data_IF_127828561283
#
_entry.id   IF_127828561283
#
_cell.length_a   1.000
_cell.length_b   1.000
_cell.length_c   1.000
_cell.angle_alpha   90.00
_cell.angle_beta   90.00
_cell.angle_gamma   90.00
#
_symmetry.space_group_name_H-M   'P 1'
#
loop_
_entity.id
_entity.type
_entity.pdbx_description
1 polymer ?
#
# COMPACT_ATOMS: atom_id res chain seq x y z
N UNK A 1 1.32 9.45 14.58
CA UNK A 1 0.45 9.65 13.01
C UNK A 1 1.40 10.86 12.52
N UNK A 2 0.48 11.91 13.46
CA UNK A 2 1.06 13.10 12.82
C UNK A 2 2.30 14.04 13.22
N UNK A 3 3.46 13.31 13.76
CA UNK A 3 4.60 13.41 13.71
C UNK A 3 5.19 12.55 12.62
N UNK A 4 4.56 11.82 12.18
CA UNK A 4 5.06 11.31 11.14
C UNK A 4 4.71 11.88 10.11
N UNK A 5 3.52 12.54 9.80
CA UNK A 5 3.05 12.84 8.39
C UNK A 5 4.11 14.20 8.63
N UNK A 6 4.43 15.32 9.98
CA UNK A 6 5.02 16.08 9.11
C UNK A 6 6.49 15.70 9.46
N UNK A 7 7.20 14.70 9.70
CA UNK A 7 8.35 14.39 9.20
C UNK A 7 8.50 13.99 7.46
N UNK A 8 7.56 13.28 7.00
CA UNK A 8 7.33 13.20 5.44
C UNK A 8 7.03 14.18 5.05
N UNK A 9 6.41 15.55 5.38
CA UNK A 9 6.89 16.37 4.47
C UNK A 9 7.64 17.59 4.61
N UNK A 10 8.30 17.58 5.86
CA UNK A 10 9.81 18.00 5.84
C UNK A 10 10.86 17.13 5.19
N UNK A 11 10.73 16.34 4.56
CA UNK A 11 11.65 15.28 4.47
C UNK A 11 12.47 15.90 2.87
N UNK A 12 13.42 16.76 2.67
CA UNK A 12 13.67 17.10 1.35
C UNK A 12 13.74 16.05 0.17
N UNK A 13 14.40 14.52 0.79
CA UNK A 13 14.67 13.40 -0.61
C UNK A 13 13.40 12.96 -1.03
N UNK A 14 11.96 13.16 -0.52
CA UNK A 14 10.74 12.70 -0.96
C UNK A 14 9.88 13.60 -1.31
N UNK A 15 9.16 13.61 -2.50
CA UNK A 15 7.82 14.22 -2.57
C UNK A 15 6.60 12.78 -1.93
N UNK A 16 6.41 13.23 -0.57
CA UNK A 16 4.82 12.60 -0.14
C UNK A 16 3.93 13.17 -0.39
N UNK A 17 2.92 12.55 -0.61
CA UNK A 17 1.79 12.10 -1.25
C UNK A 17 0.46 12.04 -0.18
N UNK A 18 -0.53 12.35 0.30
CA UNK A 18 -1.49 11.97 1.41
C UNK A 18 -2.93 11.39 0.61
N UNK A 19 -3.13 10.74 0.73
CA UNK A 19 -4.57 10.42 0.85
C UNK A 19 -5.49 9.98 1.52
N UNK A 20 -6.21 10.88 2.11
CA UNK A 20 -7.06 10.92 3.33
C UNK A 20 -8.09 9.49 3.26
N UNK A 21 -8.48 9.13 4.10
CA UNK A 21 -9.63 8.22 4.19
C UNK A 21 -10.90 8.85 3.70
N UNK A 22 -11.71 8.12 3.26
CA UNK A 22 -13.22 8.59 2.97
C UNK A 22 -14.35 9.28 3.57
N UNK A 23 -14.08 9.48 4.88
CA UNK A 23 -14.71 9.66 5.99
C UNK A 23 -14.02 10.89 6.79
N UNK A 24 -13.23 11.42 6.24
CA UNK A 24 -12.33 12.64 7.15
C UNK A 24 -12.75 14.05 5.96
N UNK A 25 -13.73 13.74 5.96
CA UNK A 25 -14.55 15.42 5.96
C UNK A 25 -14.74 16.26 7.25
N UNK A 26 -14.34 15.74 8.58
CA UNK A 26 -15.02 16.08 9.46
C UNK A 26 -13.39 16.42 10.15
N UNK A 27 -12.33 16.03 9.65
CA UNK A 27 -10.93 16.01 10.37
C UNK A 27 -10.00 16.82 9.25
N UNK A 28 -10.14 17.44 8.34
CA UNK A 28 -9.68 18.18 7.25
C UNK A 28 -8.71 19.12 7.67
N UNK A 29 -8.58 19.54 8.47
CA UNK A 29 -7.99 20.85 9.37
C UNK A 29 -6.52 20.22 10.19
N UNK A 30 -6.55 18.78 10.19
CA UNK A 30 -5.40 17.91 10.35
C UNK A 30 -4.47 17.48 9.29
N UNK A 31 -4.84 17.94 7.87
CA UNK A 31 -3.96 18.23 7.12
C UNK A 31 -4.14 19.52 5.56
N UNK A 32 -4.31 20.63 6.82
CA UNK A 32 -4.19 22.29 5.74
C UNK A 32 -3.50 22.39 5.74
N UNK A 33 -2.03 21.80 6.00
CA UNK A 33 -0.51 22.18 5.37
C UNK A 33 0.22 20.89 4.74
N UNK A 34 -0.41 20.08 4.59
CA UNK A 34 -0.05 18.85 3.88
C UNK A 34 -0.27 18.50 2.16
N UNK A 35 0.50 18.16 1.11
CA UNK A 35 0.18 18.08 0.07
C UNK A 35 -0.65 16.75 -0.12
N UNK A 36 -1.89 16.96 0.52
CA UNK A 36 -3.28 16.03 -0.27
C UNK A 36 -3.77 15.81 -1.43
N UNK A 37 -3.75 14.74 -1.95
CA UNK A 37 -3.81 15.07 -3.51
C UNK A 37 -5.31 14.66 -3.37
N UNK A 38 -6.33 15.32 -4.44
CA UNK A 38 -7.85 15.45 -4.48
C UNK A 38 -8.37 13.74 -4.31
N UNK A 39 -9.38 14.39 -3.78
CA UNK A 39 -10.31 12.95 -3.58
C UNK A 39 -10.88 12.65 -4.93
N UNK A 40 -10.67 13.02 -6.43
CA UNK A 40 -11.14 12.51 -7.38
C UNK A 40 -9.93 11.43 -8.35
N UNK A 41 -8.50 11.24 -8.15
CA UNK A 41 -7.61 10.64 -8.14
C UNK A 41 -7.36 9.34 -7.82
N UNK A 42 -7.84 8.47 -8.65
CA UNK A 42 -8.21 6.92 -8.14
C UNK A 42 -6.87 6.36 -7.01
N UNK A 43 -7.24 5.57 -6.10
CA UNK A 43 -5.95 5.08 -5.55
C UNK A 43 -5.29 4.17 -6.21
N UNK A 44 -5.39 3.60 -7.20
CA UNK A 44 -4.94 2.94 -8.34
C UNK A 44 -3.62 3.68 -8.96
N UNK A 45 -4.30 4.99 -9.80
CA UNK A 45 -3.13 5.44 -10.03
C UNK A 45 -2.33 6.31 -9.34
N UNK A 46 -2.59 6.89 -7.67
CA UNK A 46 -1.66 6.75 -7.20
C UNK A 46 -0.59 5.70 -7.20
N UNK A 47 -1.00 4.45 -6.84
CA UNK A 47 0.00 3.70 -6.87
C UNK A 47 1.14 3.45 -7.91
N UNK A 48 0.32 3.78 -9.40
CA UNK A 48 1.53 3.90 -10.28
C UNK A 48 2.37 4.92 -10.43
N UNK A 49 1.78 5.67 -9.96
CA UNK A 49 2.48 7.38 -9.96
C UNK A 49 3.72 6.64 -9.08
N UNK A 50 3.64 6.45 -7.31
CA UNK A 50 4.30 6.32 -6.44
C UNK A 50 5.39 5.19 -6.67
N UNK A 51 6.56 6.04 -6.04
CA UNK A 51 7.92 5.03 -6.14
C UNK A 51 7.95 4.09 -4.48
N UNK A 52 7.34 4.21 -3.40
CA UNK A 52 7.18 3.44 -2.36
C UNK A 52 6.15 4.05 -2.16
N UNK A 53 5.37 3.08 -1.38
CA UNK A 53 4.20 3.13 -0.83
C UNK A 53 4.15 2.95 0.62
N UNK A 54 3.27 3.89 1.65
CA UNK A 54 3.33 3.76 3.14
C UNK A 54 2.37 3.11 3.71
N UNK A 55 1.81 2.45 4.37
CA UNK A 55 0.84 1.89 4.53
C UNK A 55 0.39 1.34 6.59
N UNK A 56 -0.18 1.55 6.95
CA UNK A 56 -1.01 1.59 8.26
C UNK A 56 -1.87 -0.01 8.22
N UNK A 57 -3.04 0.23 8.12
CA UNK A 57 -3.61 -1.10 7.51
C UNK A 57 -4.72 -0.57 6.42
N UNK A 58 -4.25 -1.10 5.55
CA UNK A 58 -5.29 -0.97 3.89
C UNK A 58 -5.37 -2.02 3.24
N UNK A 59 -5.82 -2.36 2.55
CA UNK A 59 -6.25 -2.92 1.66
C UNK A 59 -5.73 -2.32 -0.11
N UNK A 60 -4.86 -1.00 0.02
CA UNK A 60 -4.51 -0.93 -0.96
C UNK A 60 -2.56 -1.58 -1.29
N UNK A 61 -3.00 -1.88 -0.10
CA UNK A 61 -1.21 -2.74 -0.86
C UNK A 61 -1.25 -3.24 -1.29
N UNK A 62 -2.01 -4.42 -1.68
CA UNK A 62 -2.36 -5.08 -2.72
C UNK A 62 -2.03 -5.11 -4.36
N UNK A 63 -2.49 -3.68 -4.36
CA UNK A 63 -2.58 -2.88 -5.81
C UNK A 63 -0.92 -2.53 -5.98
N UNK A 64 -0.42 -2.06 -4.52
CA UNK A 64 0.99 -1.31 -4.82
C UNK A 64 2.39 -3.12 -4.76
N UNK A 65 1.70 -4.27 -4.31
CA UNK A 65 1.93 -5.21 -4.25
C UNK A 65 2.42 -6.32 -5.68
N UNK A 66 1.13 -5.77 -6.08
CA UNK A 66 0.80 -6.76 -7.54
C UNK A 66 1.71 -5.73 -8.81
N UNK A 67 1.91 -4.27 -8.48
CA UNK A 67 2.45 -3.97 -9.28
C UNK A 67 4.38 -3.89 -9.01
N UNK A 68 4.55 -4.22 -8.23
CA UNK A 68 5.87 -4.74 -8.00
C UNK A 68 6.40 -3.40 -6.92
N UNK A 69 5.38 -2.92 -6.18
CA UNK A 69 5.95 -1.19 -5.50
C UNK A 69 6.70 -1.80 -3.87
N UNK A 70 7.79 -0.95 -3.66
CA UNK A 70 8.62 -1.06 -1.93
C UNK A 70 6.82 -1.01 -1.71
N UNK A 71 6.32 -1.60 -0.44
CA UNK A 71 5.92 -1.40 0.74
C UNK A 71 6.70 -1.30 1.95
N UNK A 72 6.47 0.06 2.68
CA UNK A 72 6.49 0.05 3.93
C UNK A 72 4.98 0.25 4.65
N UNK A 73 4.72 -0.59 5.82
CA UNK A 73 4.11 -0.93 6.77
C UNK A 73 4.16 -0.46 8.28
N UNK A 74 3.75 1.07 8.29
CA UNK A 74 4.40 1.12 9.45
C UNK A 74 3.41 0.74 11.21
N UNK A 75 4.14 -0.14 11.30
CA UNK A 75 3.65 -1.04 12.87
C UNK A 75 3.72 -0.23 13.68
N UNK A 76 4.67 0.44 13.79
CA UNK A 76 4.50 1.55 14.85
C UNK A 76 3.70 2.50 15.30
N UNK A 77 2.67 3.13 14.43
CA UNK A 77 1.57 3.20 14.45
C UNK A 77 0.10 2.80 15.38
N UNK A 78 0.19 1.53 15.18
CA UNK A 78 -0.82 0.98 16.39
C UNK A 78 -0.10 -1.19 16.76
N UNK A 79 -1.12 -1.53 17.43
CA UNK A 79 -0.56 -2.98 17.91
C UNK A 79 -1.18 -4.35 17.11
N UNK A 80 -1.85 -3.77 15.77
CA UNK A 80 -2.68 -5.20 15.25
C UNK A 80 -1.70 -5.71 14.48
N UNK A 81 -1.82 -7.03 14.25
CA UNK A 81 -1.01 -8.08 13.57
C UNK A 81 -2.25 -8.31 12.33
N UNK A 82 -1.21 -8.06 10.97
CA UNK A 82 -1.95 -8.21 9.94
C UNK A 82 -1.11 -9.41 9.00
N UNK A 83 -2.24 -9.52 7.75
CA UNK A 83 -2.07 -10.80 6.89
C UNK A 83 -0.41 -10.40 6.75
N UNK A 84 -0.47 -9.35 6.03
CA UNK A 84 1.45 -8.63 5.67
C UNK A 84 2.31 -8.97 6.13
N UNK A 85 2.34 -8.94 7.70
CA UNK A 85 2.95 -8.74 8.46
C UNK A 85 3.28 -10.70 8.44
N UNK A 86 2.18 -11.66 8.47
CA UNK A 86 2.41 -12.85 8.94
C UNK A 86 3.17 -13.34 7.64
N UNK A 87 2.74 -12.98 6.43
CA UNK A 87 3.67 -14.08 4.87
C UNK A 87 4.82 -13.00 4.79
N UNK A 88 5.33 -11.90 5.54
CA UNK A 88 6.45 -11.31 5.30
C UNK A 88 6.22 -10.85 4.23
N UNK A 89 5.02 -9.74 3.71
CA UNK A 89 5.19 -9.93 2.58
C UNK A 89 5.53 -7.95 2.28
N UNK A 90 5.76 -7.18 3.18
CA UNK A 90 6.05 -6.07 2.92
C UNK A 90 7.55 -5.32 3.56
N UNK A 91 7.66 -4.45 3.73
CA UNK A 91 9.05 -4.09 4.78
C UNK A 91 8.10 -3.37 6.11
N UNK A 92 8.47 -3.89 7.57
CA UNK A 92 7.92 -4.11 8.85
C UNK A 92 8.75 -2.65 9.49
N UNK A 93 8.02 -1.50 9.25
CA UNK A 93 8.71 -0.40 9.89
C UNK A 93 8.52 -0.19 11.51
N UNK A 94 9.51 -0.35 12.88
CA UNK A 94 8.72 -0.26 14.21
C UNK A 94 9.35 0.97 14.62
N UNK A 95 10.03 2.08 13.93
CA UNK A 95 9.91 3.44 14.58
C UNK A 95 10.05 4.46 13.17
N UNK A 96 10.58 5.58 13.90
CA UNK A 96 10.46 6.53 12.55
C UNK A 96 11.57 6.77 12.26
N UNK A 97 12.86 6.35 13.30
CA UNK A 97 14.36 6.11 12.72
C UNK A 97 14.53 4.94 11.90
N UNK A 98 14.07 3.70 12.11
CA UNK A 98 13.76 2.76 10.67
C UNK A 98 12.95 3.63 9.29
N UNK A 99 12.09 4.11 9.63
CA UNK A 99 11.73 4.49 8.48
C UNK A 99 12.27 5.75 7.93
N UNK A 100 13.07 6.40 8.52
CA UNK A 100 14.22 7.23 7.70
C UNK A 100 15.20 6.37 7.28
N UNK A 101 15.28 4.99 7.76
CA UNK A 101 16.84 4.38 7.18
C UNK A 101 16.21 3.50 5.79
N UNK A 102 14.76 3.59 6.03
CA UNK A 102 14.38 2.34 4.98
C UNK A 102 14.06 3.37 3.89
N UNK A 103 13.40 4.80 3.66
CA UNK A 103 13.50 5.84 2.93
C UNK A 103 14.99 6.01 2.41
N UNK A 104 16.17 6.42 2.97
CA UNK A 104 17.21 6.22 2.62
C UNK A 104 17.73 5.72 1.60
N UNK A 105 17.59 4.38 2.33
CA UNK A 105 17.92 2.67 1.40
C UNK A 105 16.74 2.77 0.08
N UNK A 106 15.92 3.28 -0.34
CA UNK A 106 15.06 3.13 -0.98
C UNK A 106 15.89 4.75 -1.56
N UNK A 107 15.73 5.46 -1.69
CA UNK A 107 16.79 6.11 -2.23
C UNK A 107 17.71 6.07 -3.45
N UNK A 108 18.66 4.98 -2.39
CA UNK A 108 19.67 4.68 -3.08
C UNK A 108 19.64 3.38 -3.96
N UNK A 109 18.23 2.97 -3.85
CA UNK A 109 18.16 1.83 -4.86
C UNK A 109 17.00 1.04 -4.19
N UNK A 110 16.31 1.43 -5.25
CA UNK A 110 14.24 1.30 -4.98
C UNK A 110 14.09 -0.61 -4.79
N UNK A 111 15.02 -1.07 -5.29
CA UNK A 111 14.71 -2.86 -5.45
C UNK A 111 15.27 -3.33 -3.95
N UNK A 112 15.91 -2.16 -3.16
CA UNK A 112 16.65 -2.87 -1.85
C UNK A 112 15.48 -2.84 -0.82
N UNK A 113 14.54 -4.19 -1.07
CA UNK A 113 13.98 -4.16 0.09
C UNK A 113 14.44 -5.63 0.71
N UNK A 114 13.51 -5.69 2.02
CA UNK A 114 14.44 -6.69 3.53
C UNK A 114 13.06 -7.88 3.11
N UNK A 115 12.55 -8.24 2.15
CA UNK A 115 11.66 -8.87 2.15
C UNK A 115 11.39 -10.10 0.38
N UNK A 116 11.43 -11.50 -0.17
CA UNK A 116 11.59 -11.58 -0.89
C UNK A 116 10.30 -11.97 -1.38
N UNK A 117 10.31 -11.61 -3.22
CA UNK A 117 9.23 -11.77 -3.76
C UNK A 117 8.75 -12.94 -3.95
N UNK A 118 9.12 -13.91 -3.33
CA UNK A 118 8.44 -14.99 -2.94
C UNK A 118 7.42 -14.97 -1.90
N UNK A 119 7.89 -14.24 -0.89
CA UNK A 119 6.94 -13.52 -0.12
C UNK A 119 5.63 -12.97 -0.36
N UNK A 120 5.70 -12.50 -1.29
CA UNK A 120 4.60 -11.27 -1.37
C UNK A 120 3.51 -11.83 -2.66
N UNK A 121 4.47 -12.81 -3.62
CA UNK A 121 3.91 -14.39 -4.58
C UNK A 121 3.29 -15.34 -3.91
N UNK A 122 3.68 -15.47 -2.84
CA UNK A 122 2.61 -16.81 -1.48
C UNK A 122 1.42 -15.76 -1.12
N UNK A 123 1.62 -14.29 -0.69
CA UNK A 123 0.73 -13.74 -0.10
C UNK A 123 -0.31 -13.16 -1.15
N UNK A 124 -0.34 -13.04 -2.49
CA UNK A 124 -1.31 -12.51 -3.38
C UNK A 124 -2.00 -14.01 -3.70
N UNK A 125 -1.10 -14.67 -4.02
CA UNK A 125 -1.45 -16.25 -4.40
C UNK A 125 -2.83 -16.76 -3.47
N UNK A 126 -2.43 -16.56 -2.16
CA UNK A 126 -3.68 -17.61 -1.40
C UNK A 126 -4.68 -15.70 -1.12
N UNK A 127 -4.61 -14.46 -0.88
CA UNK A 127 -5.39 -13.76 -0.30
C UNK A 127 -6.20 -13.19 -1.78
N UNK A 128 -5.79 -12.92 -2.76
CA UNK A 128 -6.43 -12.58 -3.84
C UNK A 128 -7.16 -14.16 -4.64
N UNK A 129 -6.08 -14.87 -5.24
CA UNK A 129 -6.33 -15.93 -6.17
C UNK A 129 -6.95 -17.21 -5.44
N UNK A 130 -6.68 -16.90 -4.16
CA UNK A 130 -7.19 -18.57 -3.28
C UNK A 130 -6.18 -19.46 -4.15
N UNK A 131 -4.89 -19.46 -4.37
CA UNK A 131 -4.21 -20.22 -5.11
C UNK A 131 -4.22 -20.78 -6.07
N UNK A 132 -5.02 -19.91 -7.02
CA UNK A 132 -5.52 -20.33 -8.26
C UNK A 132 -4.52 -19.70 -9.34
N UNK A 133 -3.51 -19.25 -9.03
CA UNK A 133 -2.99 -17.84 -10.23
C UNK A 133 -3.13 -18.21 -11.43
N UNK A 134 -3.77 -19.24 -12.16
CA UNK A 134 -3.67 -19.23 -13.69
C UNK A 134 -5.36 -19.26 -13.97
N UNK A 135 -6.16 -18.88 -12.65
CA UNK A 135 -7.34 -18.41 -12.80
C UNK A 135 -7.92 -17.32 -13.56
N UNK A 136 -8.22 -16.85 -14.33
CA UNK A 136 -9.17 -15.91 -15.46
C UNK A 136 -10.80 -15.36 -14.52
N UNK A 137 -10.26 -14.79 -13.55
CA UNK A 137 -11.24 -14.47 -12.13
C UNK A 137 -12.32 -13.52 -13.38
N UNK A 138 -11.80 -13.05 -14.09
CA UNK A 138 -12.78 -12.04 -14.87
C UNK A 138 -13.43 -12.67 -15.49
N UNK A 139 -13.17 -13.33 -17.02
CA UNK A 139 -13.73 -14.67 -17.21
C UNK A 139 -14.92 -15.14 -16.62
N UNK A 140 -14.29 -15.66 -15.10
CA UNK A 140 -15.92 -16.38 -14.55
C UNK A 140 -16.78 -15.53 -14.35
N UNK A 141 -16.74 -14.68 -13.90
CA UNK A 141 -17.49 -13.29 -13.66
C UNK A 141 -18.22 -13.05 -14.80
N UNK A 142 -17.50 -13.11 -15.99
CA UNK A 142 -18.31 -12.90 -17.36
C UNK A 142 -19.17 -13.74 -17.45
N UNK A 143 -18.87 -15.23 -17.79
CA UNK A 143 -19.32 -16.10 -17.58
C UNK A 143 -20.70 -16.80 -17.13
N UNK A 144 -20.76 -16.04 -15.71
CA UNK A 144 -21.37 -16.49 -14.79
C UNK A 144 -22.79 -15.18 -14.99
N UNK A 145 -22.36 -13.94 -15.33
CA UNK A 145 -23.60 -12.85 -15.51
C UNK A 145 -24.12 -13.48 -17.03
N UNK A 146 -22.96 -13.72 -17.93
CA UNK A 146 -23.79 -14.31 -19.29
C UNK A 146 -24.69 -15.30 -19.01
N UNK A 147 -24.50 -16.48 -18.29
CA UNK A 147 -25.32 -17.68 -18.08
C UNK A 147 -26.55 -16.91 -17.26
N UNK A 148 -26.72 -16.28 -16.78
CA UNK A 148 -27.92 -15.73 -16.43
C UNK A 148 -28.83 -14.83 -16.71
N UNK A 149 -28.77 -13.92 -17.71
CA UNK A 149 -29.24 -13.74 -18.45
C UNK A 149 -30.11 -14.39 -19.85
N UNK A 150 -29.71 -15.44 -19.78
CA UNK A 150 -30.27 -16.87 -21.11
C UNK A 150 -31.49 -17.79 -20.08
N UNK A 151 -31.63 -17.36 -18.55
CA UNK A 151 -32.92 -17.67 -17.94
C UNK A 151 -33.90 -17.44 -17.53
#
# INVERSE_FOLDING_TARGET
MLSTLDFLVKYDAIEAKIKPHTRTAQESYIYENLPIDDADISSVELCEWADVVLVIATSIMLESLIQDKPVLYLKYLHENTTNYEKYGACWIIRSEAELKGALEALAENIKNVPYPNDNVKRFISDIVYNNQMERDILKDYVDFIVRFQKS
#
